data_IF_254846107756
#
_entry.id   IF_254846107756
#
_cell.length_a   1.000
_cell.length_b   1.000
_cell.length_c   1.000
_cell.angle_alpha   90.00
_cell.angle_beta   90.00
_cell.angle_gamma   90.00
#
_symmetry.space_group_name_H-M   'P 1'
#
loop_
_entity.id
_entity.type
_entity.pdbx_description
1 polymer ?
#
# COMPACT_ATOMS: atom_id res chain seq x y z
N UNK A 1 2.64 2.22 1.20
CA UNK A 1 3.16 0.75 1.64
C UNK A 1 4.58 0.65 2.10
N UNK A 2 4.31 -0.42 3.18
CA UNK A 2 5.47 -0.27 3.72
C UNK A 2 6.03 -1.79 3.15
N UNK A 3 7.77 -1.89 3.21
CA UNK A 3 8.34 -2.78 2.95
C UNK A 3 8.98 -3.70 4.29
N UNK A 4 8.89 -4.65 4.54
CA UNK A 4 9.45 -5.49 5.54
C UNK A 4 10.27 -6.35 5.55
N UNK A 5 11.83 -6.81 6.15
CA UNK A 5 12.48 -8.02 5.83
C UNK A 5 11.85 -8.75 6.78
N UNK A 6 11.44 -9.95 7.30
CA UNK A 6 11.17 -10.57 8.38
C UNK A 6 11.25 -12.34 7.66
N UNK A 7 12.21 -13.13 8.88
CA UNK A 7 11.71 -14.48 9.10
C UNK A 7 9.79 -14.85 9.71
N UNK A 8 9.88 -16.14 9.89
CA UNK A 8 9.18 -16.87 10.57
C UNK A 8 7.34 -16.61 9.29
N UNK A 9 7.27 -15.93 8.61
CA UNK A 9 6.33 -16.00 7.33
C UNK A 9 5.90 -16.97 6.85
N UNK A 10 4.27 -17.77 7.07
CA UNK A 10 3.80 -18.60 6.66
C UNK A 10 2.93 -18.14 5.33
N UNK A 11 2.46 -18.40 4.33
CA UNK A 11 1.44 -18.13 3.56
C UNK A 11 0.32 -18.84 3.89
N UNK A 12 -0.70 -17.89 3.59
CA UNK A 12 -2.22 -18.62 3.83
C UNK A 12 -2.85 -18.54 2.39
N UNK A 13 -2.52 -19.25 1.41
CA UNK A 13 -3.52 -19.46 0.13
C UNK A 13 -4.94 -20.14 0.39
N UNK A 14 -5.42 -20.36 1.49
CA UNK A 14 -6.93 -20.82 1.73
C UNK A 14 -7.15 -19.49 2.05
N UNK A 15 -7.02 -18.22 1.98
CA UNK A 15 -7.54 -17.02 2.16
C UNK A 15 -7.25 -16.12 0.92
N UNK A 16 -7.33 -14.86 0.84
CA UNK A 16 -6.92 -13.70 -0.02
C UNK A 16 -6.29 -13.81 -1.19
N UNK A 17 -5.57 -13.23 -1.45
CA UNK A 17 -4.27 -13.14 -2.48
C UNK A 17 -3.33 -12.26 -1.33
N UNK A 18 -2.25 -12.90 -1.76
CA UNK A 18 -1.26 -12.71 -0.84
C UNK A 18 -1.36 -12.69 0.46
N UNK A 19 -2.11 -12.98 1.27
CA UNK A 19 -2.24 -13.25 2.36
C UNK A 19 -1.07 -14.35 3.54
N UNK A 20 -0.18 -13.62 4.34
CA UNK A 20 0.56 -14.25 5.17
C UNK A 20 0.09 -14.15 6.70
N UNK A 21 0.90 -15.20 7.34
CA UNK A 21 0.09 -14.93 8.77
C UNK A 21 2.31 -14.77 9.33
N UNK A 22 1.98 -14.15 10.07
CA UNK A 22 3.37 -13.72 10.86
C UNK A 22 3.61 -14.34 12.64
N UNK A 23 5.02 -15.04 12.74
CA UNK A 23 5.00 -15.46 13.63
C UNK A 23 5.05 -14.41 15.06
N UNK A 24 4.64 -12.91 15.12
CA UNK A 24 4.65 -11.71 15.71
C UNK A 24 5.17 -10.71 14.95
N UNK A 25 4.65 -9.11 16.09
CA UNK A 25 4.43 -7.97 15.59
C UNK A 25 6.08 -7.72 14.64
N UNK A 26 5.54 -6.82 13.72
CA UNK A 26 6.87 -5.77 12.97
C UNK A 26 7.02 -4.74 13.79
N UNK A 27 8.59 -4.58 13.74
CA UNK A 27 9.25 -4.02 14.70
C UNK A 27 9.56 -2.72 13.48
N UNK A 28 9.70 -1.95 13.85
CA UNK A 28 10.21 -0.71 12.75
C UNK A 28 11.35 -1.10 12.30
N UNK A 29 12.84 -2.01 13.17
CA UNK A 29 14.01 -2.29 12.44
C UNK A 29 14.11 -2.86 11.39
N UNK A 30 12.33 -3.62 10.75
CA UNK A 30 12.24 -4.95 10.19
C UNK A 30 11.65 -4.18 8.99
N UNK A 31 11.82 -3.11 9.11
CA UNK A 31 11.03 -1.85 8.08
C UNK A 31 12.20 -1.38 7.24
N UNK A 32 12.01 -1.74 5.86
CA UNK A 32 13.64 -1.26 4.80
C UNK A 32 12.68 -0.46 3.79
N UNK A 33 12.18 0.07 3.51
CA UNK A 33 11.66 1.33 2.71
C UNK A 33 9.99 1.07 3.05
N UNK A 34 9.52 2.66 2.54
CA UNK A 34 8.53 3.13 2.29
C UNK A 34 7.84 3.39 0.64
N UNK A 35 6.89 3.01 0.35
CA UNK A 35 6.29 3.31 -0.74
C UNK A 35 5.10 4.52 -0.89
N UNK A 36 5.00 6.25 -0.74
CA UNK A 36 4.14 6.71 -0.69
C UNK A 36 4.10 7.79 -1.52
N UNK A 37 2.44 7.94 -2.00
CA UNK A 37 1.46 8.33 -3.24
C UNK A 37 2.09 10.33 -2.90
N UNK A 38 2.23 10.49 -3.80
CA UNK A 38 2.73 11.88 -4.42
C UNK A 38 1.91 12.87 -4.52
N UNK A 39 1.46 13.85 -4.64
CA UNK A 39 0.45 14.50 -4.05
C UNK A 39 -0.22 14.95 -5.94
N UNK A 40 0.73 14.47 -6.43
CA UNK A 40 -0.27 14.32 -7.96
C UNK A 40 -0.66 12.84 -7.72
N UNK A 41 -1.08 12.54 -6.87
CA UNK A 41 -1.90 11.14 -6.75
C UNK A 41 -3.01 11.38 -6.20
N UNK A 42 -3.38 12.55 -5.16
CA UNK A 42 -4.18 13.13 -4.33
C UNK A 42 -5.80 12.51 -4.85
N UNK A 43 -5.99 13.65 -5.93
CA UNK A 43 -7.64 13.33 -6.89
C UNK A 43 -8.18 12.14 -7.72
N UNK A 44 -6.96 11.48 -7.69
CA UNK A 44 -7.07 10.19 -8.36
C UNK A 44 -7.70 8.85 -7.16
N UNK A 45 -6.70 9.14 -5.74
CA UNK A 45 -6.82 8.26 -4.68
C UNK A 45 -8.31 8.64 -4.42
N UNK A 46 -8.27 9.94 -4.02
CA UNK A 46 -10.02 10.55 -3.62
C UNK A 46 -11.25 10.23 -4.35
N UNK A 47 -10.90 9.91 -5.66
CA UNK A 47 -12.13 9.33 -6.55
C UNK A 47 -12.45 7.81 -6.47
N UNK A 48 -10.96 7.21 -6.67
CA UNK A 48 -10.52 5.35 -5.88
C UNK A 48 -11.58 5.19 -4.58
N UNK A 49 -10.94 5.98 -3.18
CA UNK A 49 -11.87 5.95 -2.08
C UNK A 49 -13.32 6.06 -2.30
N UNK A 50 -14.12 6.78 -3.48
CA UNK A 50 -15.43 6.93 -3.36
C UNK A 50 -16.10 5.65 -3.99
N UNK A 51 -15.51 4.98 -4.75
CA UNK A 51 -16.13 3.54 -5.91
C UNK A 51 -15.44 2.43 -5.42
N UNK A 52 -14.68 2.27 -4.20
CA UNK A 52 -13.75 1.34 -4.51
C UNK A 52 -14.59 -0.06 -3.72
N UNK A 53 -15.85 -0.36 -2.86
CA UNK A 53 -16.83 -0.93 -2.67
C UNK A 53 -17.67 -1.39 -3.75
N UNK A 54 -17.98 -0.76 -5.01
CA UNK A 54 -18.89 -0.94 -6.08
C UNK A 54 -17.29 -1.75 -7.15
N UNK A 55 -16.04 -1.79 -7.10
CA UNK A 55 -15.17 -1.69 -7.59
C UNK A 55 -14.61 -3.44 -7.33
N UNK A 56 -14.79 -3.79 -6.15
CA UNK A 56 -14.42 -5.14 -5.41
C UNK A 56 -15.93 -5.95 -6.00
N UNK A 57 -16.87 -5.13 -6.03
CA UNK A 57 -18.54 -5.84 -6.65
C UNK A 57 -18.68 -6.01 -8.23
N UNK A 58 -17.13 -5.65 -8.73
CA UNK A 58 -17.22 -6.14 -10.58
C UNK A 58 -17.52 -4.86 -11.15
N UNK A 59 -17.62 -3.72 -10.25
CA UNK A 59 -18.23 -2.41 -11.61
C UNK A 59 -17.43 -2.11 -12.44
N UNK A 60 -17.52 -2.26 -13.83
CA UNK A 60 -16.36 -1.88 -14.46
C UNK A 60 -15.72 -0.26 -14.87
N UNK A 61 -16.85 1.04 -14.29
CA UNK A 61 -16.04 2.21 -14.60
C UNK A 61 -15.72 2.61 -12.95
N UNK A 62 -15.99 1.79 -12.22
CA UNK A 62 -15.40 1.62 -10.81
C UNK A 62 -14.01 1.73 -10.68
N UNK A 63 -13.46 -0.09 -11.50
CA UNK A 63 -12.75 -0.88 -11.67
C UNK A 63 -11.36 0.20 -11.98
N UNK A 64 -12.05 0.84 -13.22
CA UNK A 64 -11.09 1.58 -14.13
C UNK A 64 -10.38 3.14 -13.16
N UNK A 65 -11.50 3.29 -12.15
CA UNK A 65 -11.49 4.94 -11.68
C UNK A 65 -10.42 4.31 -10.66
N UNK A 66 -10.47 3.45 -10.05
CA UNK A 66 -9.21 2.47 -9.01
C UNK A 66 -8.08 2.58 -9.86
N UNK A 67 -7.97 2.08 -10.78
CA UNK A 67 -7.11 2.25 -11.59
C UNK A 67 -6.33 3.28 -11.79
N UNK A 68 -6.90 4.29 -12.74
CA UNK A 68 -6.37 5.33 -12.17
C UNK A 68 -5.17 5.84 -10.91
N UNK A 69 -5.97 5.12 -10.33
CA UNK A 69 -5.26 5.62 -9.14
C UNK A 69 -4.06 4.95 -8.54
N UNK A 70 -3.96 4.03 -9.19
CA UNK A 70 -3.08 2.65 -8.77
C UNK A 70 -1.65 2.84 -10.16
N UNK A 71 -2.26 3.55 -10.96
CA UNK A 71 -1.48 4.22 -12.62
C UNK A 71 0.01 4.90 -11.95
N UNK A 72 -0.37 5.99 -10.74
CA UNK A 72 0.36 6.99 -10.18
C UNK A 72 1.66 6.07 -9.59
N UNK A 73 3.03 6.80 -10.07
CA UNK A 73 4.51 6.56 -9.26
C UNK A 73 4.28 6.50 -7.78
N UNK A 74 4.60 5.92 -7.75
CA UNK A 74 4.90 5.64 -5.86
C UNK A 74 6.37 6.54 -5.18
N UNK A 75 6.56 7.30 -4.45
CA UNK A 75 7.94 7.67 -4.11
C UNK A 75 8.15 6.37 -3.28
N UNK A 76 9.43 6.45 -3.80
CA UNK A 76 9.91 5.51 -2.90
C UNK A 76 11.58 5.95 -1.53
N UNK A 77 11.09 5.69 -0.29
CA UNK A 77 12.16 6.43 0.62
C UNK A 77 12.31 4.96 1.45
N UNK A 78 14.41 5.04 1.88
CA UNK A 78 14.16 4.34 2.82
C UNK A 78 14.42 4.69 3.77
N UNK A 79 14.32 3.59 4.74
CA UNK A 79 13.98 3.56 6.63
C UNK A 79 15.07 4.90 7.18
N UNK A 80 16.16 5.22 6.37
CA UNK A 80 17.07 6.47 7.37
C UNK A 80 15.85 7.82 7.11
N UNK A 81 15.32 7.92 5.86
CA UNK A 81 14.68 9.08 5.40
C UNK A 81 13.02 9.09 5.99
N UNK A 82 12.65 7.94 6.79
CA UNK A 82 11.42 8.02 7.52
C UNK A 82 11.01 9.06 8.20
N UNK A 83 12.07 9.40 9.06
CA UNK A 83 11.73 10.34 10.19
C UNK A 83 11.66 11.69 9.50
N UNK A 84 12.74 11.97 8.33
CA UNK A 84 12.42 13.27 7.74
C UNK A 84 11.38 13.68 6.94
N UNK A 85 11.14 12.35 6.61
CA UNK A 85 9.44 12.26 6.37
C UNK A 85 8.38 12.76 6.50
N UNK A 86 8.05 12.74 7.94
CA UNK A 86 7.21 12.17 8.66
C UNK A 86 7.08 13.47 9.51
N UNK A 87 8.81 14.28 9.33
CA UNK A 87 8.52 16.04 10.06
C UNK A 87 7.49 17.30 8.98
N UNK A 88 7.81 16.58 7.99
CA UNK A 88 7.54 17.15 6.58
C UNK A 88 6.14 17.07 6.03
N UNK A 89 5.36 16.26 6.41
CA UNK A 89 4.02 15.83 6.36
C UNK A 89 3.34 16.82 7.40
#
# INVERSE_FOLDING_TARGET
MLVADIEGVTARPDLDDAVVRLAGPVALDNVVATYVDNAAAEPAVAAAVAVIDEADLGDEDAELTVGDAQDHDLAWYATQELPFLLELL
#
